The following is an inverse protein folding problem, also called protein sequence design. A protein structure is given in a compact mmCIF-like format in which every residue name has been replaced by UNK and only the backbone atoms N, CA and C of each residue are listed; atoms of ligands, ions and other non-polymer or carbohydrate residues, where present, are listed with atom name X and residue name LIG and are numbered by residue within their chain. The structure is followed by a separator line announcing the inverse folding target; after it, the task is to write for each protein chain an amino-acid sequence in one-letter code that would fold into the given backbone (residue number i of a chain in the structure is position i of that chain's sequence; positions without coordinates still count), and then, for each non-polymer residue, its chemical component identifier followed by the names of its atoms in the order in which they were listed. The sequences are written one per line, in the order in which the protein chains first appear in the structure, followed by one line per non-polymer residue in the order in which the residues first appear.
data_IF_082875511671
#
_entry.id   IF_082875511671
#
_cell.length_a   1.000
_cell.length_b   1.000
_cell.length_c   1.000
_cell.angle_alpha   90.00
_cell.angle_beta   90.00
_cell.angle_gamma   90.00
#
_symmetry.space_group_name_H-M   'P 1'
#
loop_
_entity.id
_entity.type
_entity.pdbx_description
1 polymer ?
#
# COMPACT_ATOMS: atom_id res chain seq x y z
N UNK A 1 20.69 -4.65 -59.19
CA UNK A 1 19.21 -4.65 -58.62
C UNK A 1 19.24 -6.11 -57.74
N UNK A 2 18.32 -6.14 -56.69
CA UNK A 2 18.07 -6.81 -55.58
C UNK A 2 19.02 -6.81 -54.38
N UNK A 3 18.49 -5.83 -53.58
CA UNK A 3 18.62 -5.73 -52.04
C UNK A 3 17.95 -6.26 -51.43
N UNK A 4 18.77 -7.66 -50.71
CA UNK A 4 18.20 -8.56 -49.93
C UNK A 4 18.10 -8.31 -48.60
N UNK A 5 16.72 -7.19 -48.43
CA UNK A 5 16.25 -7.46 -46.98
C UNK A 5 16.10 -8.52 -45.87
N UNK A 6 17.19 -8.69 -45.16
CA UNK A 6 16.95 -9.58 -43.81
C UNK A 6 16.42 -8.98 -42.93
N UNK A 7 15.10 -9.46 -42.80
CA UNK A 7 13.90 -9.30 -41.51
C UNK A 7 14.47 -10.24 -40.13
N UNK A 8 15.10 -9.21 -39.24
CA UNK A 8 15.23 -10.18 -37.71
C UNK A 8 13.94 -10.33 -36.75
N UNK A 9 13.54 -11.02 -36.94
CA UNK A 9 12.26 -11.26 -35.93
C UNK A 9 12.77 -11.56 -34.64
N UNK A 10 13.00 -10.61 -33.65
CA UNK A 10 13.20 -10.94 -32.60
C UNK A 10 11.78 -11.55 -31.56
N UNK A 11 12.25 -12.83 -31.69
CA UNK A 11 11.33 -13.69 -30.91
C UNK A 11 10.91 -12.70 -28.89
N UNK A 12 10.12 -12.10 -28.82
CA UNK A 12 9.74 -11.94 -27.23
C UNK A 12 9.61 -13.18 -26.31
N UNK A 13 10.59 -13.49 -25.94
CA UNK A 13 10.55 -14.73 -24.80
C UNK A 13 9.59 -13.72 -23.55
N UNK A 14 8.43 -14.47 -23.78
CA UNK A 14 7.50 -14.21 -22.67
C UNK A 14 7.75 -14.68 -21.15
N UNK A 15 8.98 -14.27 -20.20
CA UNK A 15 9.10 -14.20 -18.91
C UNK A 15 7.89 -14.80 -17.82
N UNK A 16 7.46 -16.44 -18.11
CA UNK A 16 6.27 -16.35 -16.98
C UNK A 16 7.31 -16.16 -15.42
N UNK A 17 6.90 -15.08 -14.85
CA UNK A 17 6.66 -15.59 -13.47
C UNK A 17 6.37 -16.11 -12.54
N UNK A 18 6.04 -17.22 -12.31
CA UNK A 18 5.80 -18.12 -11.69
C UNK A 18 5.24 -17.40 -10.15
N UNK A 19 4.47 -16.65 -9.81
CA UNK A 19 3.99 -15.97 -8.54
C UNK A 19 4.21 -16.84 -7.39
N UNK A 20 4.76 -15.67 -6.29
CA UNK A 20 4.38 -15.93 -4.91
C UNK A 20 3.24 -16.08 -4.55
N UNK A 21 2.60 -17.48 -5.00
CA UNK A 21 1.01 -17.60 -4.82
C UNK A 21 0.84 -17.96 -3.21
N UNK A 22 1.49 -18.04 -2.24
CA UNK A 22 1.60 -18.55 -0.90
C UNK A 22 0.31 -17.29 0.11
N UNK A 23 0.28 -16.07 0.38
CA UNK A 23 -0.15 -15.36 0.89
C UNK A 23 -1.42 -14.64 -0.11
N UNK A 24 -0.49 -14.44 -1.14
CA UNK A 24 -1.71 -13.26 -2.33
C UNK A 24 -2.92 -14.27 -2.60
N UNK A 25 -2.31 -15.68 -2.97
CA UNK A 25 -3.53 -16.75 -3.30
C UNK A 25 -4.45 -16.57 -2.20
N UNK A 26 -4.87 -16.71 -1.07
CA UNK A 26 -5.30 -16.26 0.25
C UNK A 26 -6.45 -15.24 0.75
N UNK A 27 -5.16 -14.28 0.56
CA UNK A 27 -6.11 -13.13 0.86
C UNK A 27 -7.22 -12.73 -0.61
N UNK A 28 -6.94 -12.88 -1.82
CA UNK A 28 -7.85 -13.51 -2.80
C UNK A 28 -8.78 -14.10 -2.70
N UNK A 29 -9.07 -14.91 -2.23
CA UNK A 29 -10.18 -16.05 -1.58
C UNK A 29 -10.88 -15.10 0.21
N UNK A 30 -10.01 -14.34 0.29
CA UNK A 30 -11.30 -13.94 1.50
C UNK A 30 -11.84 -12.35 1.35
N UNK A 31 -10.50 -11.60 0.24
CA UNK A 31 -11.19 -10.12 0.60
C UNK A 31 -11.23 -9.47 -1.26
N UNK A 32 -11.57 -11.02 -2.15
CA UNK A 32 -11.28 -11.17 -3.30
C UNK A 32 -9.96 -9.88 -4.38
N UNK A 33 -10.07 -10.04 -5.47
CA UNK A 33 -8.54 -9.57 -5.90
C UNK A 33 -8.44 -8.14 -5.77
N UNK A 34 -9.26 -7.18 -5.34
CA UNK A 34 -9.23 -5.41 -5.63
C UNK A 34 -8.53 -5.57 -4.21
N UNK A 35 -8.88 -6.16 -2.94
CA UNK A 35 -8.78 -6.35 -1.61
C UNK A 35 -7.11 -7.04 -1.57
N UNK A 36 -7.33 -8.14 -2.03
CA UNK A 36 -5.56 -8.71 -2.28
C UNK A 36 -4.63 -7.88 -2.85
N UNK A 37 -5.04 -7.12 -3.98
CA UNK A 37 -4.31 -5.81 -4.50
C UNK A 37 -3.97 -4.72 -3.68
N UNK A 38 -4.70 -4.25 -2.81
CA UNK A 38 -4.41 -3.21 -1.48
C UNK A 38 -4.02 -3.57 -0.90
N UNK A 39 -4.31 -4.91 0.07
CA UNK A 39 -2.83 -5.47 1.01
C UNK A 39 -1.26 -5.77 0.19
N UNK A 40 -1.26 -6.03 -0.57
CA UNK A 40 0.17 -6.41 -1.56
C UNK A 40 0.58 -4.71 -1.64
N UNK A 41 -0.60 -3.87 -2.30
CA UNK A 41 0.39 -2.91 -2.27
C UNK A 41 0.68 -2.03 -0.77
N UNK A 42 -0.15 -1.97 0.05
CA UNK A 42 0.29 -1.21 1.39
C UNK A 42 1.64 -2.46 2.30
N UNK A 43 1.97 -3.21 1.86
CA UNK A 43 3.36 -4.25 2.35
C UNK A 43 4.24 -3.68 1.63
N UNK A 44 3.94 -3.66 0.13
CA UNK A 44 5.10 -2.59 -0.55
C UNK A 44 5.56 -1.45 0.03
N UNK A 45 4.15 -0.19 0.19
CA UNK A 45 4.39 0.57 0.71
C UNK A 45 5.47 0.88 2.26
N UNK A 46 4.82 -0.10 3.08
CA UNK A 46 6.02 -0.31 4.31
C UNK A 46 6.94 -0.35 3.94
N UNK A 47 7.36 -1.69 2.77
CA UNK A 47 8.85 -2.09 3.10
C UNK A 47 9.66 -0.45 2.60
N UNK A 48 9.30 -0.36 1.38
CA UNK A 48 9.47 1.09 0.32
C UNK A 48 9.76 2.71 2.08
N UNK A 49 8.68 2.56 2.77
CA UNK A 49 8.68 3.87 3.47
C UNK A 49 9.47 3.46 4.58
N UNK A 50 10.23 2.35 4.95
CA UNK A 50 11.00 1.93 5.66
C UNK A 50 12.53 2.14 5.50
N UNK A 51 12.42 2.24 3.90
CA UNK A 51 13.85 2.44 3.40
C UNK A 51 13.99 3.74 2.87
N UNK A 52 12.89 4.38 3.44
CA UNK A 52 12.52 6.03 2.44
C UNK A 52 12.74 6.38 1.32
N UNK A 53 11.59 5.46 0.99
CA UNK A 53 11.28 5.41 -0.95
C UNK A 53 10.12 5.77 -1.05
N UNK A 54 9.42 5.46 0.09
CA UNK A 54 7.76 5.27 0.30
C UNK A 54 7.19 6.20 -1.43
N UNK A 55 7.46 7.91 -1.58
CA UNK A 55 7.47 8.62 -2.32
C UNK A 55 6.84 8.39 -4.12
N UNK A 56 7.51 6.82 -3.98
CA UNK A 56 7.21 5.87 -5.49
C UNK A 56 5.42 5.67 -5.53
N UNK A 57 4.59 5.43 -4.38
CA UNK A 57 3.82 5.29 -4.00
C UNK A 57 2.25 6.28 -4.12
N UNK A 58 2.80 7.44 -3.87
CA UNK A 58 2.00 9.35 -3.94
C UNK A 58 1.67 9.27 -5.15
N UNK A 59 0.26 9.90 -5.33
CA UNK A 59 -0.28 9.88 -5.87
C UNK A 59 -0.02 11.46 -6.68
N UNK A 60 0.18 11.82 -8.33
CA UNK A 60 1.11 12.75 -8.41
C UNK A 60 0.58 14.49 -7.75
N UNK A 61 -0.77 14.83 -7.29
CA UNK A 61 -1.64 15.86 -6.91
C UNK A 61 -1.37 15.65 -5.00
N UNK A 62 -0.91 14.24 -4.46
CA UNK A 62 -1.20 14.36 -2.98
C UNK A 62 0.33 14.35 -2.52
N UNK A 63 -0.21 15.15 -1.09
CA UNK A 63 1.05 15.27 -0.18
C UNK A 63 0.78 14.38 0.77
N UNK A 64 0.82 13.17 1.29
CA UNK A 64 0.62 12.78 2.59
C UNK A 64 2.14 12.84 3.64
N UNK A 65 1.91 12.75 4.90
CA UNK A 65 2.76 12.61 5.92
C UNK A 65 3.77 11.73 6.11
N UNK A 66 4.42 11.02 5.45
CA UNK A 66 5.35 9.98 5.45
C UNK A 66 5.94 10.28 6.45
N UNK A 67 6.33 10.87 7.22
CA UNK A 67 7.27 11.25 8.02
C UNK A 67 8.50 10.05 8.48
N UNK A 68 9.29 9.94 9.23
CA UNK A 68 10.43 9.65 9.02
C UNK A 68 10.31 7.66 8.84
N UNK A 69 11.59 6.74 8.25
CA UNK A 69 11.10 5.24 8.19
C UNK A 69 11.51 4.73 8.92
N UNK A 70 11.51 5.00 10.54
CA UNK A 70 11.44 4.16 11.43
C UNK A 70 10.17 4.39 12.20
N UNK A 71 9.45 4.94 11.94
CA UNK A 71 7.75 4.92 11.91
C UNK A 71 6.99 3.57 11.35
N UNK A 72 7.52 3.36 9.83
CA UNK A 72 6.81 2.30 9.34
C UNK A 72 7.50 0.87 9.33
N UNK A 73 8.85 0.86 10.18
CA UNK A 73 9.67 -0.36 10.63
C UNK A 73 8.59 -1.62 11.44
N UNK A 74 8.54 -2.54 10.11
CA UNK A 74 8.12 -3.85 10.86
C UNK A 74 6.22 -3.56 11.25
N UNK A 75 5.97 -2.82 10.67
CA UNK A 75 4.45 -2.67 10.37
C UNK A 75 3.63 -3.97 9.46
N UNK A 76 2.65 -4.30 9.74
CA UNK A 76 2.02 -5.09 8.71
C UNK A 76 0.56 -4.34 8.12
N UNK A 77 0.06 -5.07 6.87
CA UNK A 77 -1.10 -4.51 6.40
C UNK A 77 -1.93 -5.39 7.13
N UNK A 78 -3.00 -4.91 7.16
CA UNK A 78 -4.02 -5.92 8.32
C UNK A 78 -5.27 -5.75 6.65
N UNK A 79 -6.84 -5.58 7.51
CA UNK A 79 -8.18 -5.56 6.54
C UNK A 79 -8.42 -5.17 6.05
N UNK A 80 -8.41 -4.28 4.02
CA UNK A 80 -8.59 -3.47 3.22
C UNK A 80 -10.22 -3.78 3.21
N UNK A 81 -10.53 -1.90 3.30
CA UNK A 81 -12.00 -1.86 3.04
C UNK A 81 -12.34 -0.74 2.11
N UNK A 82 -13.52 -0.75 1.88
CA UNK A 82 -13.86 0.74 0.81
C UNK A 82 -13.83 1.46 1.48
N UNK A 83 -13.45 2.90 0.53
CA UNK A 83 -13.51 4.10 1.96
C UNK A 83 -14.82 4.27 2.05
N UNK A 84 -15.25 4.71 3.28
CA UNK A 84 -16.27 5.08 3.78
C UNK A 84 -16.16 6.62 4.41
N UNK A 85 -16.76 7.68 4.09
CA UNK A 85 -16.47 9.03 3.99
C UNK A 85 -17.32 9.09 5.37
N UNK A 86 -18.47 8.65 5.89
CA UNK A 86 -18.72 8.58 7.53
C UNK A 86 -17.96 8.47 8.33
N UNK A 87 -16.60 7.83 8.02
CA UNK A 87 -15.49 7.69 9.47
C UNK A 87 -13.86 8.53 9.14
N UNK A 88 -14.64 9.11 7.82
CA UNK A 88 -13.08 9.55 7.14
C UNK A 88 -13.31 11.00 6.58
N UNK A 89 -14.16 11.76 6.96
CA UNK A 89 -14.78 12.94 6.78
C UNK A 89 -13.64 13.70 5.96
N UNK A 90 -12.19 14.27 6.83
CA UNK A 90 -11.29 14.65 6.74
C UNK A 90 -10.54 14.29 5.17
N UNK A 91 -10.76 12.92 5.13
CA UNK A 91 -10.27 12.30 3.18
C UNK A 91 -10.94 12.76 2.36
N UNK A 92 -12.11 12.66 2.62
CA UNK A 92 -13.37 12.35 1.64
C UNK A 92 -13.14 13.43 0.14
N UNK A 93 -12.23 14.47 0.21
CA UNK A 93 -12.30 15.21 -0.82
C UNK A 93 -11.22 14.96 -1.36
N UNK A 94 -9.92 13.99 -1.36
CA UNK A 94 -9.07 13.27 -2.25
C UNK A 94 -9.70 12.11 -2.83
N UNK A 95 -10.93 11.65 -2.88
CA UNK A 95 -11.31 11.26 -3.25
C UNK A 95 -11.07 9.21 -3.40
N UNK A 96 -10.60 8.95 -2.25
CA UNK A 96 -10.06 7.83 -1.71
C UNK A 96 -11.04 6.18 -2.19
N UNK A 97 -10.55 5.16 -2.91
CA UNK A 97 -11.78 4.34 -3.12
C UNK A 97 -11.25 2.99 -2.22
N UNK A 98 -9.82 3.46 -1.62
CA UNK A 98 -9.84 1.97 -0.30
C UNK A 98 -9.19 2.77 1.02
N UNK A 99 -9.43 1.93 1.80
CA UNK A 99 -8.69 2.21 3.22
C UNK A 99 -8.33 0.80 3.49
N UNK A 100 -7.15 0.83 4.31
CA UNK A 100 -6.60 -0.14 5.38
C UNK A 100 -6.05 0.49 6.58
N UNK A 101 -6.38 -0.25 7.53
CA UNK A 101 -5.32 -0.14 8.75
C UNK A 101 -3.49 -1.13 8.54
N UNK A 102 -2.96 -0.43 9.29
CA UNK A 102 -1.93 -1.14 9.67
C UNK A 102 -1.75 -1.52 11.08
N UNK A 103 -0.94 -2.92 11.38
CA UNK A 103 -0.41 -3.33 12.84
C UNK A 103 0.66 -2.37 13.38
N UNK A 104 0.85 -2.00 14.55
CA UNK A 104 2.11 -2.36 14.83
C UNK A 104 2.70 -3.68 15.56
N UNK A 105 3.93 -4.43 15.56
CA UNK A 105 4.51 -5.01 16.03
C UNK A 105 4.64 -5.39 17.55
N UNK A 106 4.05 -6.06 17.89
CA UNK A 106 3.84 -6.64 19.79
C UNK A 106 4.44 -5.40 20.78
N UNK A 107 5.86 -5.90 20.33
CA UNK A 107 7.26 -5.16 21.01
C UNK A 107 6.86 -3.44 21.10
N UNK A 108 6.60 -3.09 19.74
CA UNK A 108 6.18 -1.55 19.96
C UNK A 108 5.18 -0.91 20.60
N UNK A 109 4.11 -1.56 20.69
CA UNK A 109 3.11 -1.22 21.33
C UNK A 109 3.35 -0.97 22.65
N UNK A 110 3.61 0.62 22.86
CA UNK A 110 3.77 1.38 24.13
C UNK A 110 2.92 2.66 24.21
N UNK A 111 2.71 3.23 25.65
CA UNK A 111 1.34 4.44 25.55
C UNK A 111 2.45 5.30 24.43
N UNK A 112 1.70 6.71 24.19
CA UNK A 112 2.42 7.62 23.33
C UNK A 112 3.30 6.80 21.91
N UNK A 113 3.41 6.01 21.81
CA UNK A 113 3.88 5.46 20.18
C UNK A 113 3.11 6.20 19.25
N UNK A 114 3.93 7.23 18.26
CA UNK A 114 3.02 7.05 16.66
C UNK A 114 2.99 6.46 15.85
N UNK A 115 2.07 5.71 15.24
CA UNK A 115 2.48 5.60 13.69
C UNK A 115 1.27 5.74 12.78
N UNK A 116 1.63 5.02 11.67
CA UNK A 116 0.40 4.98 10.52
C UNK A 116 -0.48 3.83 10.40
N UNK A 117 -1.44 4.60 11.41
CA UNK A 117 -2.62 3.56 11.65
C UNK A 117 -3.72 3.12 10.46
N UNK A 118 -3.71 4.41 9.36
CA UNK A 118 -4.24 4.05 8.20
C UNK A 118 -3.69 4.83 7.33
N UNK A 119 -4.02 3.65 6.16
CA UNK A 119 -3.61 4.15 4.47
C UNK A 119 -4.95 4.44 3.63
N UNK A 120 -4.73 5.18 2.71
CA UNK A 120 -6.41 5.33 2.06
C UNK A 120 -5.56 5.67 0.26
N UNK A 121 -5.93 5.03 -0.51
CA UNK A 121 -5.57 5.00 -2.06
C UNK A 121 -6.55 5.22 -2.99
N UNK A 122 -6.57 5.77 -4.10
CA UNK A 122 -6.57 6.27 -5.38
C UNK A 122 -6.57 5.14 -6.39
N UNK A 123 -7.70 4.70 -7.13
CA UNK A 123 -7.05 3.65 -8.35
C UNK A 123 -6.37 4.77 -9.26
N UNK A 124 -4.96 4.00 -10.12
CA UNK A 124 -4.11 4.65 -10.81
C UNK A 124 -4.47 4.16 -12.33
N UNK A 125 -3.64 4.33 -13.03
CA UNK A 125 -3.98 3.43 -14.36
C UNK A 125 -3.15 2.01 -14.41
N UNK A 126 -1.32 2.13 -13.21
CA UNK A 126 -0.98 1.10 -12.98
C UNK A 126 -1.34 0.71 -11.53
N UNK A 127 -2.21 0.64 -10.54
CA UNK A 127 -2.87 0.04 -9.33
C UNK A 127 -2.94 0.95 -8.44
N UNK A 128 -2.69 0.70 -7.42
CA UNK A 128 -3.00 2.10 -6.50
C UNK A 128 -2.45 2.85 -6.38
N UNK A 129 -2.46 4.54 -5.69
CA UNK A 129 -1.82 5.30 -5.42
C UNK A 129 -2.19 5.87 -4.00
N UNK A 130 -1.11 6.20 -3.05
CA UNK A 130 -1.27 6.62 -1.93
C UNK A 130 -1.89 8.44 -1.50
N UNK A 131 -2.63 8.37 -1.28
CA UNK A 131 -3.68 9.90 -1.38
C UNK A 131 -3.61 10.67 0.11
N UNK A 132 -3.81 9.56 1.12
CA UNK A 132 -3.64 10.44 2.62
C UNK A 132 -2.80 9.21 3.78
N UNK A 133 -2.22 9.21 4.96
CA UNK A 133 -2.05 8.08 6.63
C UNK A 133 -2.82 8.97 6.91
N UNK A 134 -3.21 8.14 7.95
CA UNK A 134 -3.76 8.51 9.49
C UNK A 134 -3.07 8.46 10.15
N UNK A 135 -2.46 9.04 10.65
CA UNK A 135 -1.41 8.73 12.28
C UNK A 135 -2.28 8.88 13.21
N UNK A 136 -2.04 7.27 13.69
CA UNK A 136 -2.26 7.19 15.59
C UNK A 136 -1.43 7.11 16.44
N UNK A 137 -1.93 7.17 17.61
CA UNK A 137 -1.24 7.40 19.10
C UNK A 137 -1.71 5.77 19.80
N UNK A 138 -0.76 5.46 20.29
CA UNK A 138 -1.26 4.13 20.89
C UNK A 138 -1.55 4.59 22.40
N UNK A 139 -2.65 5.11 22.91
CA UNK A 139 -3.70 5.23 23.77
C UNK A 139 -2.95 4.49 25.31
N UNK A 140 -2.65 4.98 26.60
CA UNK A 140 -2.20 4.58 27.81
C UNK A 140 -3.60 4.16 28.33
N UNK A 141 -3.60 2.93 29.04
CA UNK A 141 -4.66 2.67 30.08
C UNK A 141 -4.94 4.11 31.61
N UNK A 142 -5.80 5.20 31.10
CA UNK A 142 -5.96 5.76 31.83
C UNK A 142 -6.16 5.01 33.59
N UNK A 143 -5.07 6.03 34.52
CA UNK A 143 -5.25 5.79 35.99
C UNK A 143 -6.74 5.20 35.86
N UNK A 144 -6.39 3.95 37.04
CA UNK A 144 -7.50 3.50 37.45
C UNK A 144 -8.72 4.85 38.95
#
# INVERSE_FOLDING_TARGET
MGRTTRTVSAALGTASVIALSGCAGMDSLIWGQDGAATISTTEQLIEAAAEGDAKGFVCDEADPELRDPADWEGLSAEEPERFASEYWEQFAALDPQWSINLSLPEDRVAPGVEYPGDVFYRDADDGLCLVAVAWWTVEGQPPP
#
